data_IF_219897348807
#
_entry.id   IF_219897348807
#
_cell.length_a   1.000
_cell.length_b   1.000
_cell.length_c   1.000
_cell.angle_alpha   90.00
_cell.angle_beta   90.00
_cell.angle_gamma   90.00
#
_symmetry.space_group_name_H-M   'P 1'
#
loop_
_entity.id
_entity.type
_entity.pdbx_description
1 polymer ?
#
# COMPACT_ATOMS: atom_id res chain seq x y z
N UNK A 1 -39.11 -14.70 39.51
CA UNK A 1 -37.61 -14.08 39.19
C UNK A 1 -37.15 -15.45 38.61
N UNK A 2 -35.89 -15.39 38.20
CA UNK A 2 -35.22 -16.78 36.92
C UNK A 2 -35.91 -16.90 35.89
N UNK A 3 -35.44 -16.62 34.91
CA UNK A 3 -35.50 -16.74 33.90
C UNK A 3 -34.52 -18.36 32.96
N UNK A 4 -35.53 -19.06 32.21
CA UNK A 4 -34.74 -20.60 31.45
C UNK A 4 -34.38 -20.17 30.15
N UNK A 5 -33.31 -20.38 29.61
CA UNK A 5 -33.14 -20.32 28.65
C UNK A 5 -33.54 -21.23 26.96
N UNK A 6 -33.76 -19.99 26.40
CA UNK A 6 -34.19 -20.20 24.50
C UNK A 6 -32.79 -20.63 23.91
N UNK A 7 -31.97 -21.67 24.11
CA UNK A 7 -31.26 -21.84 23.02
C UNK A 7 -31.19 -21.65 21.85
N UNK A 8 -31.42 -20.38 21.14
CA UNK A 8 -31.67 -20.40 19.55
C UNK A 8 -29.89 -20.33 18.77
N UNK A 9 -29.32 -21.55 18.58
CA UNK A 9 -28.14 -21.53 18.28
C UNK A 9 -28.07 -20.58 17.40
N UNK A 10 -27.60 -19.18 17.26
CA UNK A 10 -27.31 -18.08 16.66
C UNK A 10 -26.07 -18.57 15.41
N UNK A 11 -26.13 -19.29 14.36
CA UNK A 11 -25.23 -19.46 13.29
C UNK A 11 -24.13 -18.14 13.55
N UNK A 12 -23.16 -17.62 13.66
CA UNK A 12 -22.12 -16.96 13.14
C UNK A 12 -21.67 -17.13 12.11
N UNK A 13 -22.64 -16.46 11.12
CA UNK A 13 -22.29 -16.31 9.78
C UNK A 13 -21.32 -15.20 9.76
N UNK A 14 -19.97 -15.77 9.66
CA UNK A 14 -19.28 -14.99 9.21
C UNK A 14 -19.33 -14.30 8.07
N UNK A 15 -19.50 -13.38 8.48
CA UNK A 15 -19.99 -12.09 6.70
C UNK A 15 -18.50 -11.63 6.38
N UNK A 16 -18.36 -12.99 5.62
CA UNK A 16 -17.20 -12.50 4.09
C UNK A 16 -17.73 -11.06 3.41
N UNK A 17 -17.12 -10.08 3.98
CA UNK A 17 -17.52 -8.88 3.18
C UNK A 17 -17.55 -9.49 1.22
N UNK A 18 -18.41 -8.72 1.05
CA UNK A 18 -18.72 -8.95 -0.66
C UNK A 18 -17.46 -8.15 -1.15
N UNK A 19 -16.43 -8.61 -1.82
CA UNK A 19 -15.49 -8.13 -2.89
C UNK A 19 -15.98 -6.46 -3.05
N UNK A 20 -17.08 -5.88 -3.16
CA UNK A 20 -17.21 -4.46 -3.23
C UNK A 20 -17.63 -3.72 -2.08
N UNK A 21 -17.67 -4.26 -1.31
CA UNK A 21 -17.29 -3.88 0.17
C UNK A 21 -15.85 -3.66 0.71
N UNK A 22 -15.16 -3.57 -0.31
CA UNK A 22 -13.24 -4.09 0.46
C UNK A 22 -12.65 -3.06 -0.08
N UNK A 23 -13.18 -2.00 -0.85
CA UNK A 23 -13.08 -0.58 -1.49
C UNK A 23 -12.79 0.40 0.16
N UNK A 24 -11.87 -0.28 0.59
CA UNK A 24 -11.27 0.77 2.04
C UNK A 24 -10.53 1.87 1.07
N UNK A 25 -11.30 2.96 1.46
CA UNK A 25 -10.25 4.05 1.14
C UNK A 25 -8.83 3.92 2.07
N UNK A 26 -7.68 3.70 1.87
CA UNK A 26 -6.82 3.93 2.31
C UNK A 26 -6.05 5.12 3.35
N UNK A 27 -7.11 5.23 4.24
CA UNK A 27 -6.69 6.53 4.76
C UNK A 27 -4.75 6.21 5.09
N UNK A 28 -4.42 7.27 5.06
CA UNK A 28 -2.56 7.48 5.06
C UNK A 28 -1.71 6.13 4.50
N UNK A 29 -0.82 6.32 3.93
CA UNK A 29 0.37 5.66 3.23
C UNK A 29 1.52 5.84 3.10
N UNK A 30 2.62 5.12 3.65
CA UNK A 30 4.05 6.42 4.00
C UNK A 30 4.73 5.10 3.65
N UNK A 31 5.95 5.77 2.64
CA UNK A 31 7.54 4.59 2.81
C UNK A 31 8.62 4.98 3.63
N UNK A 32 8.79 3.79 4.42
CA UNK A 32 10.13 3.89 5.16
C UNK A 32 11.29 4.15 4.33
N UNK A 33 11.88 4.94 3.66
CA UNK A 33 13.54 5.18 3.31
C UNK A 33 14.30 4.69 4.66
N UNK A 34 14.28 3.72 4.78
CA UNK A 34 15.10 3.25 6.26
C UNK A 34 16.69 2.75 5.87
N UNK A 35 17.72 3.01 6.47
CA UNK A 35 19.29 3.18 6.81
C UNK A 35 19.82 4.03 5.97
N UNK A 36 19.32 5.44 6.43
CA UNK A 36 19.64 6.43 5.72
C UNK A 36 21.13 7.04 6.79
N UNK A 37 21.29 6.10 7.72
CA UNK A 37 22.92 6.05 8.33
C UNK A 37 23.70 5.84 7.26
N UNK A 38 23.42 5.16 6.38
CA UNK A 38 24.57 4.36 5.71
C UNK A 38 24.63 5.86 4.28
N UNK A 39 26.01 5.79 4.14
CA UNK A 39 26.67 6.43 2.98
C UNK A 39 26.17 6.11 1.78
N UNK A 40 25.79 4.84 1.54
CA UNK A 40 25.31 4.56 -0.22
C UNK A 40 23.75 4.59 0.21
N UNK A 41 23.05 5.43 1.54
CA UNK A 41 21.80 4.97 1.25
C UNK A 41 21.28 6.27 -0.11
N UNK A 42 20.08 5.98 -0.72
CA UNK A 42 19.29 6.82 -1.57
C UNK A 42 18.71 8.06 -0.99
N UNK A 43 18.52 8.95 -1.42
CA UNK A 43 17.59 9.89 -1.19
C UNK A 43 16.04 9.26 -1.19
N UNK A 44 15.36 10.12 -0.75
CA UNK A 44 13.87 9.64 -0.60
C UNK A 44 13.10 10.07 -2.03
N UNK A 45 14.15 11.00 -2.45
CA UNK A 45 13.09 11.44 -3.83
C UNK A 45 13.77 11.04 -4.97
N UNK A 46 15.23 9.86 -5.14
CA UNK A 46 15.31 9.10 -5.80
C UNK A 46 14.88 8.03 -5.88
N UNK A 47 14.24 7.40 -4.45
CA UNK A 47 13.79 5.93 -4.04
C UNK A 47 12.25 6.16 -5.02
N UNK A 48 11.43 7.62 -4.61
CA UNK A 48 10.01 7.77 -5.31
C UNK A 48 10.34 7.64 -6.73
N UNK A 49 11.12 8.36 -7.99
CA UNK A 49 11.08 8.46 -9.09
C UNK A 49 11.72 6.76 -9.24
N UNK A 50 12.38 6.23 -8.77
CA UNK A 50 12.57 4.72 -9.45
C UNK A 50 11.32 3.86 -8.96
N UNK A 51 11.06 4.16 -8.05
CA UNK A 51 9.82 3.01 -7.93
C UNK A 51 8.48 3.68 -8.42
N UNK A 52 8.32 4.39 -9.23
CA UNK A 52 7.12 5.38 -10.40
C UNK A 52 7.69 4.15 -11.45
N UNK A 53 8.75 4.55 -11.91
CA UNK A 53 9.57 3.74 -12.88
C UNK A 53 8.98 2.69 -13.22
N UNK A 54 9.36 1.63 -11.86
CA UNK A 54 9.48 0.34 -12.04
C UNK A 54 7.80 0.34 -11.38
N UNK A 55 7.02 0.62 -11.31
CA UNK A 55 5.55 0.01 -11.09
C UNK A 55 4.90 0.33 -12.73
N UNK A 56 5.55 1.49 -13.13
CA UNK A 56 5.60 1.22 -14.37
C UNK A 56 5.59 -0.15 -15.66
N UNK A 57 7.18 -0.14 -15.57
CA UNK A 57 7.64 -1.35 -16.18
C UNK A 57 6.91 -2.88 -15.59
N UNK A 58 5.92 -3.07 -14.37
CA UNK A 58 5.58 -3.73 -13.86
C UNK A 58 4.12 -4.14 -14.70
N UNK A 59 3.06 -2.81 -14.37
CA UNK A 59 2.01 -3.03 -15.23
C UNK A 59 2.28 -2.80 -17.12
N UNK A 60 3.85 -3.01 -17.26
CA UNK A 60 3.72 -3.18 -18.61
C UNK A 60 4.16 -4.40 -19.10
N UNK A 61 5.11 -5.46 -18.18
CA UNK A 61 5.39 -6.82 -18.26
C UNK A 61 3.95 -7.25 -17.90
N UNK A 62 2.90 -7.31 -17.17
CA UNK A 62 1.71 -7.66 -16.87
C UNK A 62 0.40 -7.54 -17.86
N UNK A 63 0.77 -6.64 -18.50
CA UNK A 63 -0.13 -6.22 -19.73
C UNK A 63 0.33 -7.13 -20.62
N UNK A 64 1.47 -7.33 -21.12
CA UNK A 64 2.14 -8.27 -22.25
C UNK A 64 1.93 -9.76 -22.04
N UNK A 65 1.92 -9.84 -20.69
CA UNK A 65 1.99 -11.23 -20.29
C UNK A 65 0.03 -11.87 -20.11
N UNK A 66 -0.60 -10.58 -20.05
CA UNK A 66 -2.47 -11.09 -20.40
C UNK A 66 -2.59 -10.86 -21.49
N UNK A 67 -1.87 -10.23 -22.57
CA UNK A 67 -2.37 -9.92 -24.02
C UNK A 67 -1.94 -11.28 -24.83
N UNK A 68 -1.09 -12.22 -24.19
CA UNK A 68 -0.58 -13.66 -24.40
C UNK A 68 -1.66 -14.32 -24.17
N UNK A 69 -2.57 -14.02 -23.60
CA UNK A 69 -3.87 -15.19 -23.16
C UNK A 69 -5.29 -14.99 -23.62
N UNK A 70 -5.45 -15.06 -24.67
CA UNK A 70 -7.17 -14.82 -25.34
C UNK A 70 -8.18 -15.61 -24.07
N UNK A 71 -8.85 -14.87 -23.35
CA UNK A 71 -10.33 -15.13 -23.22
C UNK A 71 -10.51 -14.99 -21.87
N UNK A 72 -10.90 -13.95 -21.11
CA UNK A 72 -11.51 -13.51 -19.87
C UNK A 72 -11.01 -13.73 -18.93
N UNK A 73 -9.81 -13.02 -18.52
CA UNK A 73 -10.26 -12.15 -16.91
C UNK A 73 -8.75 -10.86 -16.92
N UNK A 74 -9.46 -9.76 -17.36
CA UNK A 74 -9.03 -8.35 -17.49
C UNK A 74 -7.98 -8.69 -16.32
N UNK A 75 -7.25 -9.08 -16.14
CA UNK A 75 -5.80 -9.08 -14.57
C UNK A 75 -5.51 -7.53 -14.90
N UNK A 76 -5.87 -7.18 -13.08
CA UNK A 76 -6.29 -5.80 -12.53
C UNK A 76 -4.67 -5.47 -13.21
N UNK A 77 -4.47 -4.63 -14.17
CA UNK A 77 -3.03 -3.65 -13.57
C UNK A 77 -3.18 -3.11 -12.59
N UNK A 78 -1.94 -2.69 -11.78
CA UNK A 78 -1.92 -1.96 -10.78
C UNK A 78 -2.33 -0.45 -10.96
N UNK A 79 -2.68 0.13 -12.15
CA UNK A 79 -3.38 1.63 -12.68
C UNK A 79 -3.98 1.65 -13.88
N UNK A 80 -4.75 2.58 -14.26
CA UNK A 80 -5.21 2.60 -15.23
C UNK A 80 -4.18 3.03 -16.07
N UNK A 81 -3.16 3.97 -16.08
CA UNK A 81 -1.67 4.28 -17.23
C UNK A 81 -1.08 3.64 -17.53
N UNK A 82 -1.12 2.10 -16.55
CA UNK A 82 0.09 1.32 -17.73
C UNK A 82 1.06 1.77 -17.67
N UNK A 83 1.80 1.56 -18.60
CA UNK A 83 3.54 2.02 -18.35
C UNK A 83 3.93 3.17 -18.05
N UNK A 84 3.16 3.54 -18.01
CA UNK A 84 3.49 5.32 -17.48
C UNK A 84 2.67 5.74 -15.79
N UNK A 85 2.90 4.91 -15.76
CA UNK A 85 2.30 4.73 -13.89
C UNK A 85 3.07 6.50 -13.54
N UNK A 86 1.96 6.72 -12.41
CA UNK A 86 2.36 8.03 -11.73
C UNK A 86 1.65 7.34 -10.00
N UNK A 87 2.48 8.13 -9.24
CA UNK A 87 2.02 7.99 -7.92
C UNK A 87 0.77 9.12 -7.72
N UNK A 88 0.43 9.83 -9.04
CA UNK A 88 -0.86 10.29 -8.56
C UNK A 88 -1.93 9.89 -9.35
N UNK A 89 -1.80 8.21 -10.26
CA UNK A 89 -2.65 7.44 -10.37
C UNK A 89 -3.39 6.69 -9.56
N UNK A 90 -2.51 6.42 -7.95
CA UNK A 90 -3.21 6.07 -6.98
C UNK A 90 -3.78 7.40 -6.08
N UNK A 91 -4.94 6.99 -6.06
CA UNK A 91 -5.78 7.48 -4.72
C UNK A 91 -5.32 7.85 -3.55
N UNK A 92 -4.05 7.96 -3.74
CA UNK A 92 -3.12 8.09 -1.80
C UNK A 92 -2.87 9.69 -1.99
N UNK A 93 -3.66 10.19 -1.42
CA UNK A 93 -3.61 11.97 -1.14
C UNK A 93 -2.48 12.53 -0.52
N UNK A 94 -1.96 11.07 0.29
CA UNK A 94 -0.94 11.28 1.10
C UNK A 94 0.28 10.37 1.36
N UNK A 95 0.85 10.33 0.14
CA UNK A 95 1.58 9.32 -0.08
C UNK A 95 3.03 9.55 -0.18
N UNK A 96 3.57 9.50 1.65
CA UNK A 96 4.78 10.29 1.79
C UNK A 96 5.80 9.12 1.60
N UNK A 97 7.52 9.30 1.22
CA UNK A 97 8.53 9.10 1.70
C UNK A 97 9.26 9.90 2.33
N UNK A 98 9.44 8.66 3.84
CA UNK A 98 10.35 9.61 4.87
C UNK A 98 11.50 8.65 5.39
N UNK A 99 12.51 9.62 5.15
CA UNK A 99 13.71 9.25 5.44
C UNK A 99 14.31 8.98 6.79
N UNK A 100 14.48 7.78 7.37
CA UNK A 100 14.84 7.18 8.76
C UNK A 100 16.05 6.24 8.96
N UNK A 101 16.41 5.98 10.29
CA UNK A 101 16.84 4.94 10.45
C UNK A 101 16.80 4.13 11.70
N UNK A 102 17.44 3.13 11.79
CA UNK A 102 16.94 2.36 13.22
C UNK A 102 17.83 2.50 14.06
N UNK A 103 19.49 3.00 13.59
CA UNK A 103 20.06 3.41 14.31
C UNK A 103 19.90 5.26 14.28
N UNK A 104 19.51 5.45 16.12
CA UNK A 104 19.25 7.04 15.93
C UNK A 104 21.07 8.03 15.64
N UNK A 105 21.03 8.34 15.13
CA UNK A 105 21.98 9.57 15.04
C UNK A 105 21.59 10.61 14.82
N UNK A 106 22.60 11.88 14.61
CA UNK A 106 22.16 12.92 14.64
C UNK A 106 21.45 13.74 13.98
N UNK A 107 21.65 12.93 12.96
CA UNK A 107 20.79 13.78 11.57
C UNK A 107 19.58 12.55 10.97
N UNK A 108 19.47 11.57 11.66
CA UNK A 108 18.39 10.40 11.30
C UNK A 108 18.08 9.45 12.12
N UNK A 109 16.48 9.55 12.68
CA UNK A 109 15.79 8.91 13.65
C UNK A 109 14.56 8.61 13.34
N UNK A 110 13.60 7.92 14.02
CA UNK A 110 12.36 7.30 14.01
C UNK A 110 11.14 8.66 14.19
N UNK A 111 11.31 9.30 14.34
CA UNK A 111 10.80 10.43 15.09
C UNK A 111 9.75 11.03 14.03
N UNK A 112 10.04 11.09 12.58
CA UNK A 112 8.98 11.35 11.48
C UNK A 112 8.12 10.84 11.17
N UNK A 113 8.62 9.10 11.75
CA UNK A 113 7.61 8.01 11.26
C UNK A 113 6.45 7.61 12.53
N UNK A 114 7.10 8.18 14.00
CA UNK A 114 6.34 8.06 14.60
C UNK A 114 5.07 9.49 14.75
N UNK A 115 5.85 10.77 14.28
CA UNK A 115 4.82 11.53 14.08
C UNK A 115 3.95 11.28 13.32
N UNK A 116 4.05 10.56 12.13
CA UNK A 116 2.94 10.24 11.22
C UNK A 116 2.21 9.01 11.53
N UNK A 117 2.61 8.31 12.24
CA UNK A 117 1.77 7.18 12.98
C UNK A 117 1.05 7.78 14.12
N UNK A 118 1.09 8.54 14.54
CA UNK A 118 0.60 9.37 15.80
C UNK A 118 -0.87 9.98 15.27
N UNK A 119 -0.33 10.75 13.70
CA UNK A 119 -0.92 11.49 13.32
C UNK A 119 -2.46 10.81 12.34
N UNK A 120 -2.67 9.73 12.16
CA UNK A 120 -3.39 8.82 10.87
C UNK A 120 -3.81 7.54 12.20
#
# INVERSE_FOLDING_TARGET
MATGKNGSSAAVESRRRSPSERSREIEGSFSCCSKEDNSLAKTEKSIFDALEHEFGLINISRAAALSSTDGRDGGKLLTFSGGDFSWTDIKMDDLNFIPTSAIETDEFDLKNVREWVDSH
#
